data_IF_057320532082
#
_entry.id   IF_057320532082
#
_cell.length_a   1.000
_cell.length_b   1.000
_cell.length_c   1.000
_cell.angle_alpha   90.00
_cell.angle_beta   90.00
_cell.angle_gamma   90.00
#
_symmetry.space_group_name_H-M   'P 1'
#
loop_
_entity.id
_entity.type
_entity.pdbx_description
1 polymer ?
#
# COMPACT_ATOMS: atom_id res chain seq x y z
N UNK A 1 2.87 -6.05 -20.50
CA UNK A 1 3.59 -4.73 -19.73
C UNK A 1 4.29 -4.44 -21.09
N UNK A 2 4.06 -2.88 -20.87
CA UNK A 2 4.41 -2.13 -22.22
C UNK A 2 5.97 -2.25 -21.52
N UNK A 3 7.00 -1.73 -22.81
CA UNK A 3 8.48 -1.73 -22.70
C UNK A 3 8.83 -0.51 -21.62
N UNK A 4 8.20 0.82 -21.92
CA UNK A 4 8.34 1.67 -20.62
C UNK A 4 7.68 1.00 -19.69
N UNK A 5 7.13 0.81 -19.48
CA UNK A 5 6.16 0.16 -18.13
C UNK A 5 7.47 -0.99 -17.48
N UNK A 6 7.57 -1.81 -18.16
CA UNK A 6 8.93 -2.84 -17.63
C UNK A 6 10.31 -2.00 -17.09
N UNK A 7 10.66 -0.95 -18.18
CA UNK A 7 11.61 -0.13 -17.72
C UNK A 7 11.43 0.86 -16.30
N UNK A 8 10.22 1.16 -15.99
CA UNK A 8 9.90 1.46 -15.12
C UNK A 8 9.81 0.62 -13.76
N UNK A 9 9.68 -0.24 -13.93
CA UNK A 9 9.52 -1.38 -13.03
C UNK A 9 10.76 -1.62 -12.48
N UNK A 10 11.40 -1.97 -13.29
CA UNK A 10 13.59 -2.20 -13.06
C UNK A 10 13.73 -1.04 -12.31
N UNK A 11 13.46 0.13 -12.57
CA UNK A 11 13.49 1.13 -11.98
C UNK A 11 13.80 1.39 -10.58
N UNK A 12 12.38 0.89 -10.28
CA UNK A 12 11.62 1.00 -8.79
C UNK A 12 12.17 -0.14 -8.12
N UNK A 13 12.38 -1.27 -8.84
CA UNK A 13 12.85 -2.76 -7.61
C UNK A 13 14.33 -2.10 -7.63
N UNK A 14 14.92 -1.56 -8.30
CA UNK A 14 16.66 -0.93 -7.66
C UNK A 14 16.65 -0.15 -7.36
N UNK A 15 15.78 0.76 -7.03
CA UNK A 15 15.24 2.11 -6.06
C UNK A 15 15.43 1.80 -4.63
N UNK A 16 14.42 0.44 -4.47
CA UNK A 16 13.81 -0.09 -3.44
C UNK A 16 15.01 -1.05 -2.53
N UNK A 17 15.52 -1.81 -3.63
CA UNK A 17 16.92 -2.74 -3.46
C UNK A 17 17.81 -1.96 -2.61
N UNK A 18 18.53 -0.62 -3.07
CA UNK A 18 19.33 0.03 -2.19
C UNK A 18 19.12 0.47 -1.16
N UNK A 19 17.78 0.77 -0.72
CA UNK A 19 17.34 1.16 0.28
C UNK A 19 16.89 0.12 1.32
N UNK A 20 16.89 -0.89 1.10
CA UNK A 20 16.79 -1.93 1.86
C UNK A 20 17.35 -2.10 3.07
N UNK A 21 18.73 -2.09 2.81
CA UNK A 21 19.38 -2.26 4.40
C UNK A 21 18.79 -1.20 5.53
N UNK A 22 18.51 0.09 4.84
CA UNK A 22 18.45 1.25 6.24
C UNK A 22 16.92 1.03 6.10
N UNK A 23 15.94 0.49 5.60
CA UNK A 23 14.66 1.01 5.12
C UNK A 23 13.51 1.13 6.46
N UNK A 24 13.93 -0.12 6.95
CA UNK A 24 13.30 -0.47 9.17
C UNK A 24 14.09 0.34 10.13
N UNK A 25 15.06 0.95 10.01
CA UNK A 25 15.76 2.05 10.21
C UNK A 25 15.21 3.36 10.12
N UNK A 26 15.19 3.60 8.72
CA UNK A 26 14.68 5.10 8.64
C UNK A 26 12.39 5.09 8.33
N UNK A 27 12.18 4.50 8.87
CA UNK A 27 10.50 3.98 8.84
C UNK A 27 10.13 2.93 9.89
N UNK A 28 10.96 2.33 10.62
CA UNK A 28 10.05 1.77 11.61
C UNK A 28 9.98 2.24 12.85
N UNK A 29 10.63 3.37 13.43
CA UNK A 29 10.47 4.20 14.62
C UNK A 29 9.52 5.80 13.99
N UNK A 30 9.20 5.66 12.92
CA UNK A 30 8.47 7.13 12.97
C UNK A 30 6.94 6.51 13.62
N UNK A 31 6.89 7.85 14.06
CA UNK A 31 5.68 7.90 14.42
C UNK A 31 3.88 8.26 13.73
N UNK A 32 4.81 8.76 12.42
CA UNK A 32 3.27 8.78 11.30
C UNK A 32 3.18 7.94 10.41
N UNK A 33 4.69 6.58 10.26
CA UNK A 33 4.35 5.37 10.04
C UNK A 33 3.62 4.15 10.13
N UNK A 34 3.84 4.35 11.77
CA UNK A 34 3.63 3.57 12.45
C UNK A 34 1.94 3.80 12.99
N UNK A 35 1.71 4.83 12.51
CA UNK A 35 -0.08 5.54 12.66
C UNK A 35 -0.67 4.81 11.01
N UNK A 36 0.12 4.83 10.23
CA UNK A 36 -0.18 4.45 8.72
C UNK A 36 -0.52 3.12 9.11
N UNK A 37 0.92 2.50 9.31
CA UNK A 37 0.53 0.88 9.52
C UNK A 37 -0.32 0.33 10.41
N UNK A 38 -0.94 0.88 11.42
CA UNK A 38 -1.16 0.21 12.61
C UNK A 38 -3.00 1.05 11.97
N UNK A 39 -3.30 1.75 10.91
CA UNK A 39 -4.63 2.18 10.91
C UNK A 39 -4.85 1.12 9.66
N UNK A 40 -4.18 -0.03 9.01
CA UNK A 40 -4.03 -0.76 7.41
C UNK A 40 -4.24 -2.05 8.48
N UNK A 41 -3.21 -2.57 9.24
CA UNK A 41 -3.56 -3.63 10.03
C UNK A 41 -5.01 -4.06 10.68
N UNK A 42 -5.47 -2.82 11.55
CA UNK A 42 -6.48 -2.51 12.06
C UNK A 42 -7.97 -2.67 10.96
N UNK A 43 -8.07 -2.14 9.86
CA UNK A 43 -8.90 -2.09 9.03
C UNK A 43 -8.46 -3.64 8.41
N UNK A 44 -7.41 -4.43 7.92
CA UNK A 44 -7.25 -5.56 7.83
C UNK A 44 -7.90 -6.59 8.91
N UNK A 45 -7.62 -6.59 9.79
CA UNK A 45 -7.72 -7.68 11.21
C UNK A 45 -10.03 -7.36 11.27
N UNK A 46 -10.15 -6.29 11.12
CA UNK A 46 -11.47 -6.31 10.87
C UNK A 46 -12.67 -6.70 10.19
N UNK A 47 -11.69 -7.14 8.73
CA UNK A 47 -12.73 -7.14 7.38
C UNK A 47 -12.58 -9.42 7.04
N UNK A 48 -10.93 -9.21 7.58
CA UNK A 48 -10.51 -10.62 7.22
C UNK A 48 -10.68 -11.52 8.41
N UNK A 49 -10.87 -12.80 7.92
CA UNK A 49 -10.87 -14.01 8.59
C UNK A 49 -9.81 -14.09 9.26
N UNK A 50 -9.12 -14.10 11.00
CA UNK A 50 -8.11 -15.21 11.56
C UNK A 50 -7.63 -16.35 10.80
N UNK A 51 -6.67 -16.70 10.73
CA UNK A 51 -6.21 -18.53 9.94
C UNK A 51 -6.34 -18.15 8.52
N UNK A 52 -6.46 -17.54 7.72
CA UNK A 52 -6.83 -17.47 6.33
C UNK A 52 -5.16 -17.37 5.42
N UNK A 53 -5.30 -17.72 4.36
CA UNK A 53 -4.11 -17.87 3.92
C UNK A 53 -3.83 -16.43 2.60
N UNK A 54 -3.08 -15.60 3.27
CA UNK A 54 -2.79 -14.41 2.64
C UNK A 54 -1.91 -14.37 1.64
N UNK A 55 -2.16 -13.97 0.44
CA UNK A 55 -1.08 -13.25 -0.35
C UNK A 55 -0.62 -11.62 0.17
N UNK A 56 0.55 -11.32 0.33
CA UNK A 56 1.32 -9.75 0.02
C UNK A 56 1.71 -9.32 -1.13
N UNK A 57 1.47 -8.30 -2.04
CA UNK A 57 1.76 -7.08 -2.81
C UNK A 57 2.79 -6.15 -2.33
N UNK A 58 3.96 -6.64 -2.48
CA UNK A 58 5.21 -5.12 -2.80
C UNK A 58 5.22 -5.29 -0.54
N UNK A 59 5.70 -6.66 -0.57
CA UNK A 59 5.90 -6.62 0.76
C UNK A 59 6.87 -5.90 1.92
N UNK A 60 7.61 -5.51 1.13
CA UNK A 60 9.38 -4.71 1.30
C UNK A 60 9.75 -5.50 2.24
N UNK A 61 10.40 -5.40 3.28
CA UNK A 61 10.92 -5.54 4.25
C UNK A 61 10.44 -6.67 5.15
N UNK A 62 8.95 -7.04 4.40
CA UNK A 62 8.35 -7.72 5.48
C UNK A 62 7.51 -7.80 6.94
N UNK A 63 8.00 -6.65 7.73
CA UNK A 63 7.02 -5.71 8.66
C UNK A 63 5.49 -6.05 8.90
N UNK A 64 4.45 -6.00 7.62
CA UNK A 64 2.75 -6.61 7.81
C UNK A 64 2.98 -7.83 7.58
N UNK A 65 4.16 -8.62 7.01
CA UNK A 65 3.79 -10.02 6.81
C UNK A 65 4.12 -10.38 8.17
N UNK A 66 5.11 -10.39 8.93
CA UNK A 66 5.41 -10.49 10.19
C UNK A 66 3.98 -10.38 11.00
N UNK A 67 3.77 -9.20 11.04
CA UNK A 67 2.71 -9.16 11.97
C UNK A 67 1.48 -9.97 12.01
N UNK A 68 0.67 -10.15 10.18
CA UNK A 68 0.01 -11.61 10.28
C UNK A 68 0.00 -12.36 10.66
N UNK A 69 1.67 -12.87 10.26
CA UNK A 69 1.89 -14.34 10.70
C UNK A 69 1.80 -14.62 11.92
N UNK A 70 2.23 -13.85 13.24
CA UNK A 70 1.69 -13.28 14.60
C UNK A 70 0.12 -13.20 15.07
N UNK A 71 -0.47 -12.87 13.84
CA UNK A 71 -1.96 -13.14 14.39
C UNK A 71 -3.02 -14.31 13.71
N UNK A 72 -2.27 -15.46 13.37
CA UNK A 72 -2.59 -16.81 12.93
C UNK A 72 -3.10 -16.31 11.49
N UNK A 73 -2.59 -15.76 10.51
CA UNK A 73 -2.07 -15.53 9.55
C UNK A 73 -0.89 -16.90 8.20
N UNK A 74 -1.58 -17.75 7.43
CA UNK A 74 -0.54 -17.85 6.91
C UNK A 74 -0.10 -16.76 5.57
N UNK A 75 1.17 -16.67 5.00
CA UNK A 75 1.71 -15.28 4.68
C UNK A 75 2.16 -15.64 3.23
N UNK A 76 1.68 -16.03 2.52
CA UNK A 76 2.91 -15.62 0.92
C UNK A 76 3.00 -14.00 0.57
N UNK A 77 4.34 -13.74 1.07
CA UNK A 77 4.85 -12.38 0.78
C UNK A 77 5.90 -12.10 -0.67
N UNK A 78 5.48 -11.28 -1.25
CA UNK A 78 5.94 -11.10 -2.77
C UNK A 78 6.59 -9.75 -2.94
N UNK A 79 7.32 -9.33 -3.42
CA UNK A 79 8.19 -8.08 -3.98
C UNK A 79 8.82 -8.28 -5.28
N UNK A 80 8.71 -7.62 -6.25
CA UNK A 80 10.14 -7.31 -6.79
C UNK A 80 11.70 -7.06 -6.79
N UNK A 81 11.58 -6.23 -5.09
CA UNK A 81 13.05 -6.18 -4.99
C UNK A 81 13.52 -7.10 -4.13
N UNK A 82 15.18 -8.31 -4.88
CA UNK A 82 15.40 -9.17 -3.88
C UNK A 82 16.38 -8.43 -2.57
N UNK A 83 16.30 -7.45 -3.14
CA UNK A 83 16.94 -6.62 -1.56
C UNK A 83 16.09 -6.58 -0.57
N UNK A 84 14.81 -6.28 -1.38
CA UNK A 84 14.02 -6.10 0.49
C UNK A 84 13.64 -7.42 0.59
N UNK A 85 13.11 -8.98 -0.31
CA UNK A 85 13.03 -9.87 0.31
C UNK A 85 14.24 -10.39 1.39
N UNK A 86 16.15 -10.04 0.64
CA UNK A 86 16.69 -11.08 1.44
C UNK A 86 16.51 -9.78 2.84
N UNK A 87 16.11 -8.73 2.81
CA UNK A 87 15.69 -8.67 4.49
C UNK A 87 14.83 -9.25 5.44
N UNK A 88 13.58 -9.52 4.73
CA UNK A 88 12.79 -10.70 4.86
C UNK A 88 13.07 -12.08 5.52
N UNK A 89 13.79 -12.36 4.44
CA UNK A 89 13.75 -13.69 5.03
C UNK A 89 15.34 -13.70 5.85
N UNK A 90 16.21 -12.99 6.46
CA UNK A 90 16.74 -12.89 7.43
C UNK A 90 16.17 -12.95 8.33
N UNK A 91 14.88 -11.56 8.77
CA UNK A 91 13.90 -11.77 9.47
C UNK A 91 13.20 -13.08 9.96
N UNK A 92 13.02 -13.91 9.09
CA UNK A 92 12.45 -14.91 8.97
C UNK A 92 13.53 -16.61 9.67
N UNK A 93 14.86 -16.42 9.77
CA UNK A 93 15.40 -17.20 10.31
C UNK A 93 15.28 -17.68 11.53
N UNK A 94 15.05 -16.68 12.33
CA UNK A 94 14.24 -16.91 13.83
C UNK A 94 13.43 -18.19 13.98
N UNK A 95 11.99 -17.28 13.99
CA UNK A 95 10.68 -18.65 14.49
C UNK A 95 9.74 -18.36 13.66
N UNK A 96 9.53 -17.68 12.70
CA UNK A 96 8.51 -17.06 11.32
C UNK A 96 8.27 -18.00 9.90
N UNK A 97 9.80 -18.79 9.75
CA UNK A 97 9.52 -19.84 8.72
C UNK A 97 8.28 -20.39 8.24
N UNK A 98 7.66 -21.05 9.20
CA UNK A 98 6.69 -21.55 8.94
C UNK A 98 5.44 -21.13 8.72
N UNK A 99 5.28 -20.01 8.98
CA UNK A 99 3.91 -19.20 8.66
C UNK A 99 3.99 -18.22 7.86
N UNK A 100 5.51 -17.83 7.51
CA UNK A 100 5.56 -16.67 6.08
C UNK A 100 6.44 -17.08 5.03
N UNK A 101 6.25 -17.98 3.73
CA UNK A 101 6.94 -17.58 2.41
C UNK A 101 6.82 -16.46 1.63
N UNK A 102 7.96 -16.64 0.89
CA UNK A 102 8.62 -15.22 0.53
C UNK A 102 8.82 -15.96 -1.38
N UNK A 103 7.74 -15.00 -2.10
CA UNK A 103 8.19 -15.28 -3.70
C UNK A 103 8.86 -13.71 -4.10
N UNK A 104 9.85 -13.90 -5.04
CA UNK A 104 10.45 -12.56 -5.98
C UNK A 104 9.58 -12.67 -7.44
N UNK A 105 8.03 -11.39 -7.17
CA UNK A 105 7.32 -11.43 -7.98
C UNK A 105 6.91 -10.37 -7.68
N UNK A 106 6.90 -9.87 -9.11
CA UNK A 106 6.13 -8.12 -9.48
C UNK A 106 4.52 -8.38 -9.37
N UNK A 107 4.07 -7.38 -8.92
CA UNK A 107 2.91 -6.98 -8.62
C UNK A 107 1.95 -6.95 -10.40
N UNK A 108 2.92 -6.67 -11.25
CA UNK A 108 2.77 -6.46 -12.48
C UNK A 108 2.89 -8.03 -13.27
N UNK A 109 2.89 -8.85 -12.85
CA UNK A 109 3.52 -10.07 -13.23
C UNK A 109 2.99 -11.09 -12.34
N UNK A 110 1.76 -11.20 -11.81
CA UNK A 110 1.14 -12.36 -11.30
C UNK A 110 0.64 -13.72 -11.50
N UNK A 111 0.31 -13.39 -12.91
CA UNK A 111 0.15 -14.73 -13.62
C UNK A 111 1.70 -15.50 -13.23
N UNK A 112 3.19 -15.02 -13.40
CA UNK A 112 4.03 -15.69 -13.24
C UNK A 112 4.24 -16.30 -11.38
N UNK A 113 3.43 -16.11 -10.35
CA UNK A 113 3.61 -16.28 -9.02
C UNK A 113 3.82 -17.91 -9.32
N UNK A 114 4.61 -18.88 -8.93
CA UNK A 114 4.28 -20.27 -8.39
C UNK A 114 3.25 -20.77 -7.27
N UNK A 115 3.18 -19.91 -6.14
CA UNK A 115 1.49 -19.93 -5.51
C UNK A 115 0.80 -19.25 -5.65
N UNK A 116 -0.04 -19.69 -6.17
CA UNK A 116 -1.29 -19.28 -7.40
C UNK A 116 -2.41 -19.34 -6.01
N UNK A 117 -2.29 -19.80 -4.97
CA UNK A 117 -3.33 -19.57 -3.86
C UNK A 117 -4.29 -20.81 -4.28
N UNK A 118 -5.62 -20.90 -3.83
CA UNK A 118 -6.38 -19.32 -3.94
C UNK A 118 -6.58 -18.83 -2.87
N UNK A 119 -6.17 -17.34 -2.52
CA UNK A 119 -6.05 -16.64 -1.47
C UNK A 119 -7.52 -16.36 -0.71
N UNK A 120 -7.40 -16.22 0.99
CA UNK A 120 -8.32 -15.84 1.47
C UNK A 120 -8.37 -14.05 1.67
N UNK A 121 -7.23 -13.79 1.66
CA UNK A 121 -7.21 -12.41 1.72
C UNK A 121 -5.54 -12.11 0.73
N UNK A 122 -5.74 -10.67 -0.11
CA UNK A 122 -4.72 -10.47 -1.33
C UNK A 122 -5.05 -8.87 -0.66
N UNK A 123 -3.58 -8.37 -0.33
CA UNK A 123 -3.59 -6.80 0.09
C UNK A 123 -1.93 -5.85 -0.14
N UNK A 124 -2.09 -4.66 -0.49
CA UNK A 124 -1.09 -4.19 -0.78
C UNK A 124 -1.00 -2.97 0.33
N UNK A 125 0.20 -2.68 0.59
CA UNK A 125 -0.08 -1.28 1.12
C UNK A 125 1.26 -0.02 0.88
N UNK A 126 1.14 0.65 1.91
CA UNK A 126 2.25 1.99 1.35
C UNK A 126 2.06 2.36 -0.41
N UNK A 127 0.94 2.36 -0.89
CA UNK A 127 1.22 2.82 -2.08
C UNK A 127 2.28 2.18 -3.53
N UNK A 128 2.61 0.90 -2.79
CA UNK A 128 3.32 0.12 -3.80
C UNK A 128 2.61 -0.01 -5.18
N UNK A 129 1.55 0.05 -5.87
CA UNK A 129 0.60 0.04 -6.50
C UNK A 129 1.42 1.07 -7.25
N UNK A 130 1.36 2.44 -7.12
CA UNK A 130 1.09 3.57 -7.48
C UNK A 130 2.97 3.56 -8.43
N UNK A 131 3.53 2.55 -8.05
CA UNK A 131 4.71 2.45 -9.36
C UNK A 131 4.41 1.55 -10.79
N UNK A 132 3.30 1.69 -10.76
CA UNK A 132 2.73 1.19 -12.40
C UNK A 132 1.61 2.14 -12.92
N UNK A 133 1.66 2.63 -14.15
CA UNK A 133 1.19 2.99 -15.43
C UNK A 133 -0.35 1.86 -15.62
N UNK A 134 -0.14 0.71 -15.42
CA UNK A 134 -1.07 -0.06 -15.58
C UNK A 134 -1.87 -0.87 -14.39
N UNK A 135 -2.14 0.15 -13.71
CA UNK A 135 -2.81 -0.59 -12.78
C UNK A 135 -3.87 -1.48 -12.44
N UNK A 136 -5.10 -0.96 -13.73
CA UNK A 136 -5.98 -1.59 -14.26
C UNK A 136 -5.55 -3.24 -14.84
N UNK A 137 -4.57 -3.79 -15.12
CA UNK A 137 -4.13 -4.88 -15.29
C UNK A 137 -3.36 -5.66 -14.47
N UNK A 138 -3.40 -4.88 -13.08
CA UNK A 138 -3.00 -5.73 -11.80
C UNK A 138 -4.42 -5.82 -11.23
N UNK A 139 -5.22 -4.84 -11.35
CA UNK A 139 -6.66 -5.02 -10.48
C UNK A 139 -7.22 -6.37 -11.17
N UNK A 140 -7.20 -6.38 -12.63
CA UNK A 140 -7.82 -7.59 -13.30
C UNK A 140 -7.19 -8.95 -13.22
N UNK A 141 -6.09 -9.22 -12.68
CA UNK A 141 -5.53 -10.41 -12.52
C UNK A 141 -6.15 -10.88 -10.95
N UNK A 142 -5.93 -10.02 -10.09
CA UNK A 142 -6.32 -10.51 -8.28
C UNK A 142 -7.76 -10.97 -8.61
N UNK A 143 -8.73 -11.45 -9.41
CA UNK A 143 -9.90 -12.43 -9.18
C UNK A 143 -9.57 -13.88 -9.31
N UNK A 144 -8.33 -14.14 -10.16
CA UNK A 144 -7.62 -15.77 -10.29
C UNK A 144 -7.48 -16.03 -9.24
N UNK A 145 -6.92 -15.48 -8.44
CA UNK A 145 -5.88 -15.47 -6.95
C UNK A 145 -6.42 -15.42 -5.78
N UNK A 146 -7.80 -15.04 -5.41
CA UNK A 146 -9.07 -14.54 -4.44
C UNK A 146 -9.61 -16.11 -4.65
N UNK A 147 -10.30 -16.98 -3.60
CA UNK A 147 -11.00 -17.76 -2.87
C UNK A 147 -12.91 -16.66 -3.48
N UNK A 148 -13.56 -17.46 -4.01
CA UNK A 148 -15.01 -16.92 -3.82
C UNK A 148 -15.23 -16.20 -2.16
N UNK A 149 -15.70 -14.98 -1.87
CA UNK A 149 -15.96 -14.52 -0.66
C UNK A 149 -14.31 -13.70 0.16
N UNK A 150 -13.84 -13.87 -0.91
CA UNK A 150 -12.36 -14.06 0.08
C UNK A 150 -12.21 -12.05 0.43
N UNK A 151 -10.98 -11.43 0.40
CA UNK A 151 -11.16 -9.89 0.06
C UNK A 151 -10.20 -9.45 -0.43
N UNK A 152 -9.65 -8.40 -0.78
CA UNK A 152 -8.45 -7.44 -1.70
C UNK A 152 -8.66 -6.23 -0.77
N UNK A 153 -7.59 -5.86 -0.05
CA UNK A 153 -7.28 -4.43 0.48
C UNK A 153 -5.85 -3.68 -0.20
N UNK A 154 -6.24 -2.58 -0.80
CA UNK A 154 -5.05 -1.59 -1.30
C UNK A 154 -5.20 -0.51 -0.59
N UNK A 155 -3.64 -0.17 -0.83
CA UNK A 155 -3.30 1.30 0.05
C UNK A 155 -3.03 2.05 -1.05
N UNK A 156 -3.43 3.11 -1.46
CA UNK A 156 -3.07 3.39 -2.70
C UNK A 156 -3.21 5.50 -2.49
N UNK A 157 -2.36 5.73 -2.97
CA UNK A 157 -1.74 7.00 -2.77
C UNK A 157 -2.80 7.84 -3.49
N UNK A 158 -3.81 8.78 -3.08
CA UNK A 158 -4.85 9.47 -3.36
C UNK A 158 -4.24 10.42 -4.66
N UNK A 159 -5.24 10.39 -5.87
CA UNK A 159 -4.83 11.63 -6.50
C UNK A 159 -5.17 12.93 -5.82
N UNK A 160 -6.09 12.77 -4.96
CA UNK A 160 -6.53 14.03 -3.93
C UNK A 160 -5.78 13.91 -2.92
N UNK A 161 -5.34 14.98 -2.00
CA UNK A 161 -4.83 15.28 -0.95
C UNK A 161 -4.95 16.71 -0.65
N UNK A 162 -5.63 16.58 0.75
CA UNK A 162 -5.51 17.85 0.91
C UNK A 162 -4.70 18.68 1.70
N UNK A 163 -3.94 18.16 2.26
CA UNK A 163 -2.40 18.89 2.75
C UNK A 163 -1.74 19.08 1.52
N UNK A 164 -1.63 18.19 0.83
CA UNK A 164 -0.53 18.63 -0.37
C UNK A 164 -1.13 20.06 -1.14
N UNK A 165 -2.27 20.14 -1.83
CA UNK A 165 -3.23 20.78 -2.03
C UNK A 165 -3.21 22.34 -0.90
N UNK A 166 -3.62 22.08 0.22
CA UNK A 166 -3.22 23.88 1.35
C UNK A 166 -1.93 24.53 0.82
N UNK A 167 -0.88 23.40 0.70
CA UNK A 167 0.80 24.11 0.09
C UNK A 167 1.03 25.10 -0.95
N UNK A 168 -0.36 25.24 -1.34
CA UNK A 168 -0.75 26.68 -2.45
C UNK A 168 -0.63 27.66 -1.70
N UNK A 169 -0.86 27.75 -0.51
CA UNK A 169 -1.23 28.77 0.53
C UNK A 169 0.38 29.41 0.85
N UNK A 170 1.28 28.52 0.76
CA UNK A 170 2.72 28.67 1.45
C UNK A 170 3.30 28.79 0.12
N UNK A 171 2.76 29.16 -1.31
CA UNK A 171 3.65 29.74 -2.48
C UNK A 171 4.10 28.16 -3.40
N UNK A 172 3.70 26.78 -2.84
CA UNK A 172 4.17 25.70 -3.17
C UNK A 172 3.35 25.21 -4.21
N UNK A 173 3.29 25.98 -5.09
CA UNK A 173 2.20 25.45 -6.41
C UNK A 173 2.57 24.24 -6.98
N UNK A 174 3.97 24.22 -7.45
CA UNK A 174 4.06 22.54 -8.15
C UNK A 174 4.09 21.60 -7.54
N UNK A 175 3.89 21.45 -6.05
CA UNK A 175 3.94 20.60 -5.51
C UNK A 175 2.26 20.47 -4.85
N UNK A 176 1.59 21.26 -5.06
CA UNK A 176 0.31 21.70 -4.24
C UNK A 176 -0.63 20.47 -5.62
N UNK A 177 0.10 20.67 -6.86
CA UNK A 177 -1.18 20.45 -7.71
C UNK A 177 -0.28 19.19 -8.82
N UNK A 178 1.00 18.35 -8.27
CA UNK A 178 1.55 17.71 -8.30
C UNK A 178 0.68 16.01 -8.98
N UNK A 179 -0.35 16.09 -8.22
CA UNK A 179 -1.46 14.83 -8.25
C UNK A 179 -2.27 14.81 -9.29
N UNK A 180 -2.45 16.11 -9.89
CA UNK A 180 -3.59 16.55 -10.78
C UNK A 180 -2.82 16.04 -11.84
N UNK A 181 -1.80 16.48 -12.30
CA UNK A 181 -0.68 16.20 -13.56
C UNK A 181 -0.02 15.23 -13.66
N UNK A 182 -1.06 14.10 -12.96
CA UNK A 182 -0.12 12.68 -13.38
C UNK A 182 -0.39 11.95 -13.97
N UNK A 183 -0.96 11.63 -15.29
CA UNK A 183 -1.49 10.89 -16.20
C UNK A 183 -0.14 10.18 -17.06
N UNK A 184 0.91 10.91 -17.07
CA UNK A 184 1.75 9.57 -17.63
C UNK A 184 2.89 10.03 -16.45
N UNK A 185 2.68 9.45 -15.39
CA UNK A 185 3.23 9.59 -14.10
C UNK A 185 4.00 10.30 -13.59
N UNK A 186 4.52 10.42 -12.59
CA UNK A 186 5.70 11.74 -11.64
C UNK A 186 6.44 11.12 -11.61
N UNK A 187 7.87 12.20 -11.79
CA UNK A 187 9.05 11.29 -11.39
C UNK A 187 9.01 11.16 -9.88
N UNK A 188 9.83 10.33 -9.11
CA UNK A 188 9.77 9.58 -8.09
C UNK A 188 11.60 9.70 -7.95
N UNK A 189 12.01 9.80 -6.69
CA UNK A 189 13.27 9.54 -5.95
C UNK A 189 14.06 9.02 -4.96
N UNK A 190 14.54 7.99 -4.76
CA UNK A 190 14.96 7.31 -3.98
C UNK A 190 16.50 6.73 -4.15
N UNK A 191 17.12 6.96 -3.35
CA UNK A 191 18.88 6.57 -3.11
C UNK A 191 19.42 6.94 -4.50
N UNK A 192 19.46 8.06 -5.29
CA UNK A 192 20.23 8.20 -6.52
C UNK A 192 19.19 7.89 -7.51
N UNK A 193 18.15 6.82 -7.58
CA UNK A 193 17.28 6.22 -8.44
C UNK A 193 16.08 6.89 -8.79
N UNK A 194 16.05 7.01 -9.92
CA UNK A 194 14.46 7.69 -10.94
C UNK A 194 13.49 6.69 -11.10
N UNK A 195 12.24 6.70 -10.60
CA UNK A 195 10.94 5.97 -11.67
C UNK A 195 9.74 7.05 -11.85
N UNK A 196 8.45 6.61 -12.37
CA UNK A 196 7.38 7.01 -12.02
C UNK A 196 6.71 6.54 -11.15
N UNK A 197 5.67 7.23 -10.65
CA UNK A 197 4.71 7.15 -9.64
C UNK A 197 3.62 7.97 -10.18
N UNK A 198 2.05 6.83 -10.45
CA UNK A 198 0.92 7.70 -10.77
C UNK A 198 0.13 7.64 -9.50
N UNK A 199 -0.82 8.90 -9.68
CA UNK A 199 -2.25 8.47 -8.36
C UNK A 199 -3.24 8.33 -8.94
N UNK A 200 -4.15 7.32 -8.28
CA UNK A 200 -4.95 7.26 -8.70
C UNK A 200 -6.32 7.29 -7.65
N UNK A 201 -7.19 8.04 -8.20
CA UNK A 201 -8.69 8.25 -7.67
C UNK A 201 -9.32 6.55 -7.09
N UNK A 202 -9.84 6.62 -6.05
CA UNK A 202 -10.93 5.59 -5.19
C UNK A 202 -11.73 5.04 -6.80
N UNK A 203 -12.86 6.18 -7.76
CA UNK A 203 -13.54 6.09 -8.34
C UNK A 203 -12.41 4.91 -9.76
N UNK A 204 -11.29 5.13 -9.90
CA UNK A 204 -10.69 4.14 -10.76
C UNK A 204 -10.53 2.74 -10.27
N UNK A 205 -10.52 2.60 -8.82
CA UNK A 205 -10.33 1.69 -8.51
C UNK A 205 -11.27 0.76 -8.23
N UNK A 206 -12.28 1.22 -7.94
CA UNK A 206 -13.92 1.03 -7.78
C UNK A 206 -14.42 0.21 -9.28
N UNK A 207 -14.45 1.00 -10.56
CA UNK A 207 -14.32 0.76 -11.68
C UNK A 207 -13.75 -0.47 -12.27
N UNK A 208 -12.88 -0.61 -11.78
CA UNK A 208 -12.16 -1.79 -12.58
C UNK A 208 -12.04 -3.22 -11.47
N UNK A 209 -12.36 -2.90 -10.46
CA UNK A 209 -13.12 -4.16 -9.62
C UNK A 209 -13.92 -4.35 -9.48
N UNK A 210 -15.52 -3.70 -9.86
CA UNK A 210 -16.73 -3.97 -10.14
C UNK A 210 -17.12 -5.14 -10.73
N UNK A 211 -16.61 -5.67 -11.97
CA UNK A 211 -17.03 -6.98 -12.28
C UNK A 211 -16.79 -7.91 -11.34
N UNK A 212 -15.56 -8.20 -10.83
CA UNK A 212 -15.46 -9.38 -9.77
C UNK A 212 -15.62 -9.20 -8.41
N UNK A 213 -16.20 -7.95 -8.19
CA UNK A 213 -15.50 -8.10 -6.53
C UNK A 213 -16.52 -6.59 -6.29
N UNK A 214 -17.28 -6.85 -4.99
CA UNK A 214 -18.19 -6.35 -4.53
C UNK A 214 -17.33 -5.21 -3.65
N UNK A 215 -17.71 -3.57 -3.23
CA UNK A 215 -17.11 -3.08 -2.06
C UNK A 215 -17.65 -3.13 -0.78
N UNK A 216 -16.73 -3.15 -0.05
CA UNK A 216 -16.74 -3.67 1.22
C UNK A 216 -16.18 -2.41 1.96
N UNK A 217 -15.12 -1.54 1.93
CA UNK A 217 -15.06 -0.34 2.43
C UNK A 217 -14.47 0.35 1.88
N UNK A 218 -14.50 1.71 2.26
CA UNK A 218 -13.52 2.68 1.46
C UNK A 218 -13.49 3.65 3.35
N UNK A 219 -12.06 3.58 3.26
CA UNK A 219 -11.61 4.95 4.18
C UNK A 219 -10.03 5.75 3.70
N UNK A 220 -10.42 6.99 3.87
CA UNK A 220 -9.59 7.89 3.99
C UNK A 220 -8.04 7.86 5.29
N UNK A 221 -7.04 7.70 4.55
CA UNK A 221 -5.53 7.82 5.86
C UNK A 221 -4.70 9.28 5.20
N UNK A 222 -4.66 9.67 6.31
CA UNK A 222 -4.25 11.08 6.42
C UNK A 222 -4.67 12.29 6.20
N UNK A 223 -5.71 12.10 6.21
CA UNK A 223 -7.21 13.10 5.72
C UNK A 223 -6.64 14.21 6.92
N UNK A 224 -6.91 13.84 8.12
CA UNK A 224 -7.29 15.10 9.23
C UNK A 224 -5.50 15.22 9.67
N UNK A 225 -5.32 13.36 9.89
CA UNK A 225 -3.58 13.53 10.85
C UNK A 225 -2.93 14.08 9.15
N UNK A 226 -1.75 14.84 9.42
CA UNK A 226 -0.98 15.28 8.67
C UNK A 226 -0.15 14.20 7.58
N UNK A 227 0.13 14.28 6.64
CA UNK A 227 0.88 13.05 6.01
C UNK A 227 2.55 13.15 6.89
N UNK A 228 2.94 11.89 6.29
CA UNK A 228 4.84 11.94 6.77
C UNK A 228 5.74 13.19 6.75
N UNK A 229 5.62 13.27 5.09
CA UNK A 229 6.27 14.61 4.58
C UNK A 229 6.23 15.77 5.48
N UNK A 230 5.70 15.86 6.98
CA UNK A 230 5.37 16.96 7.41
C UNK A 230 5.89 16.37 8.79
N UNK A 231 7.17 16.70 8.79
CA UNK A 231 8.23 16.15 9.88
C UNK A 231 8.17 16.19 11.13
N UNK A 232 8.65 15.11 11.85
CA UNK A 232 8.04 15.31 13.47
C UNK A 232 7.20 15.69 13.64
N UNK A 233 6.12 15.38 13.36
CA UNK A 233 4.73 16.46 13.76
C UNK A 233 4.10 15.46 14.83
N UNK A 234 4.39 14.37 15.01
CA UNK A 234 3.69 14.06 15.88
C UNK A 234 4.58 13.88 17.82
N UNK A 235 5.84 13.92 17.12
CA UNK A 235 6.50 14.46 17.92
C UNK A 235 6.77 15.68 19.06
N UNK A 236 6.22 16.61 17.94
CA UNK A 236 6.56 18.12 18.10
C UNK A 236 5.35 18.38 18.74
N UNK A 237 4.13 17.90 18.45
CA UNK A 237 2.58 17.97 18.44
C UNK A 237 1.81 17.23 18.98
N UNK A 238 2.35 16.41 20.43
CA UNK A 238 1.92 14.85 20.81
C UNK A 238 0.55 15.06 21.12
N UNK A 239 -0.19 15.88 21.43
CA UNK A 239 -1.54 16.20 22.36
C UNK A 239 -2.40 16.30 21.11
N UNK A 240 -1.90 17.27 19.86
CA UNK A 240 -2.63 17.72 18.86
C UNK A 240 -2.79 16.40 17.93
N UNK A 241 -1.41 15.44 17.97
CA UNK A 241 -2.01 14.59 17.32
C UNK A 241 -2.75 13.53 17.50
N UNK A 242 -2.98 13.56 19.07
CA UNK A 242 -3.43 12.52 19.57
C UNK A 242 -5.14 12.89 19.55
N UNK A 243 -5.48 14.20 19.11
CA UNK A 243 -6.87 14.82 19.04
C UNK A 243 -7.12 14.15 17.62
N UNK A 244 -5.95 14.88 16.22
CA UNK A 244 -6.45 14.40 15.48
C UNK A 244 -6.71 12.81 14.54
N UNK A 245 -5.96 12.42 15.59
CA UNK A 245 -6.05 10.70 15.29
C UNK A 245 -7.66 10.37 15.72
N UNK A 246 -7.97 10.76 16.47
CA UNK A 246 -9.74 10.59 17.33
C UNK A 246 -10.30 10.95 16.28
N UNK A 247 -10.54 12.26 15.60
CA UNK A 247 -10.92 12.83 14.56
C UNK A 247 -10.75 12.00 13.57
N UNK A 248 -9.70 11.58 12.71
CA UNK A 248 -9.69 11.08 11.58
C UNK A 248 -10.32 9.59 11.95
N UNK A 249 -10.18 8.72 13.04
CA UNK A 249 -10.82 7.43 13.25
C UNK A 249 -12.53 7.82 12.95
N UNK A 250 -13.34 8.65 13.49
CA UNK A 250 -14.25 8.78 13.72
C UNK A 250 -14.91 9.75 12.11
N UNK A 251 -14.04 10.07 11.26
CA UNK A 251 -14.54 10.56 9.78
C UNK A 251 -14.14 9.88 8.93
N UNK A 252 -12.84 9.00 9.13
CA UNK A 252 -12.44 8.64 7.70
C UNK A 252 -13.41 7.68 6.56
N UNK A 253 -14.34 7.50 7.21
CA UNK A 253 -15.30 6.57 5.97
C UNK A 253 -16.36 7.52 5.41
N UNK A 254 -16.32 8.84 6.25
CA UNK A 254 -17.44 9.70 5.89
C UNK A 254 -17.00 10.82 4.21
N UNK A 255 -18.18 10.91 3.70
CA UNK A 255 -17.50 12.28 3.01
C UNK A 255 -17.55 13.54 3.45
N UNK A 256 -16.54 14.41 3.02
CA UNK A 256 -15.81 14.35 1.99
C UNK A 256 -14.05 13.60 2.38
N UNK A 257 -13.92 13.34 3.70
CA UNK A 257 -13.09 12.83 3.78
C UNK A 257 -12.27 11.43 3.85
N UNK A 258 -13.08 10.36 3.69
CA UNK A 258 -12.81 9.11 2.43
C UNK A 258 -11.76 9.85 1.20
N UNK A 259 -12.23 11.31 0.53
CA UNK A 259 -11.61 11.14 -0.80
C UNK A 259 -10.05 12.27 -0.82
N UNK A 260 -9.96 12.86 0.42
CA UNK A 260 -9.39 13.75 0.66
C UNK A 260 -7.52 13.30 1.63
N UNK A 261 -7.99 11.99 1.61
CA UNK A 261 -6.20 11.62 2.53
C UNK A 261 -4.88 11.78 1.42
N UNK A 262 -4.19 11.96 2.11
CA UNK A 262 -2.81 11.46 1.44
C UNK A 262 -2.69 9.90 1.04
N UNK A 263 -3.69 9.13 1.43
CA UNK A 263 -3.67 7.69 0.98
C UNK A 263 -5.03 7.45 1.11
N UNK A 264 -5.63 6.09 0.56
CA UNK A 264 -6.83 5.58 0.88
C UNK A 264 -6.95 4.33 1.07
N UNK A 265 -7.35 3.60 2.19
CA UNK A 265 -8.19 2.23 2.09
C UNK A 265 -9.03 1.92 1.77
N UNK A 266 -9.35 0.90 0.48
CA UNK A 266 -10.20 0.50 -0.15
C UNK A 266 -10.01 -1.00 0.02
N UNK A 267 -10.96 -2.19 0.55
CA UNK A 267 -11.59 -2.89 0.30
C UNK A 267 -13.00 -3.81 -0.37
N UNK A 268 -12.45 -4.67 -0.90
CA UNK A 268 -13.44 -5.43 -2.15
C UNK A 268 -13.81 -7.10 -1.33
N UNK A 269 -14.82 -7.65 -1.87
CA UNK A 269 -15.02 -8.77 -1.71
C UNK A 269 -14.80 -9.44 -2.81
N UNK A 270 -14.63 -10.65 -3.29
CA UNK A 270 -15.24 -11.50 -4.46
C UNK A 270 -16.18 -11.97 -4.46
N UNK A 271 -16.70 -11.78 -5.73
CA UNK A 271 -18.32 -12.36 -5.69
C UNK A 271 -18.11 -13.57 -5.65
N UNK A 272 -19.06 -14.38 -5.44
CA UNK A 272 -19.49 -15.99 -5.79
C UNK A 272 -19.83 -16.59 -7.22
N UNK A 273 -19.22 -17.09 -8.27
CA UNK A 273 -19.29 -17.30 -9.21
C UNK A 273 -20.72 -18.08 -9.36
#
# INVERSE_FOLDING_TARGET
>A
MSVSEHINQVKASEAFSKQSAVFDELFGTDAMIQYKRKRVRDHIMRIAKPGGYMLELNCGTGEDALFFAQHNFLVHATDASEGMLSVLQQKLRGNAGETVSTELCSFTNLEQLQDKGPFDVVYSNFGGLNCTGELEKVLASLKALVKPGGTVTLVIISKFCLWETLLMFKGKFKTAFRRFFSSNGRKAHIEGSYFKCWYYPPSFVMKHMKPSFDLVALEGLCTVVPPSYIENFAEKHPKLFSFLRRKEERWKARWPWKFIGDYYIISFRAKSA
#
